data_IF_953313767260
#
_entry.id   IF_953313767260
#
_cell.length_a   1.000
_cell.length_b   1.000
_cell.length_c   1.000
_cell.angle_alpha   90.00
_cell.angle_beta   90.00
_cell.angle_gamma   90.00
#
_symmetry.space_group_name_H-M   'P 1'
#
loop_
_entity.id
_entity.type
_entity.pdbx_description
1 polymer ?
#
# COMPACT_ATOMS: atom_id res chain seq x y z
N UNK A 1 35.55 -29.28 -15.25
CA UNK A 1 33.98 -29.08 -16.15
C UNK A 1 34.08 -28.73 -17.49
N UNK A 2 32.67 -29.22 -18.08
CA UNK A 2 32.29 -28.77 -19.53
C UNK A 2 32.23 -27.39 -19.52
N UNK A 3 32.87 -26.69 -20.69
CA UNK A 3 31.98 -25.56 -21.22
C UNK A 3 31.05 -25.27 -21.13
N UNK A 4 30.53 -24.16 -21.30
CA UNK A 4 29.28 -23.85 -21.39
C UNK A 4 28.81 -22.30 -22.15
N UNK A 5 27.97 -22.64 -23.53
CA UNK A 5 27.91 -21.76 -24.40
C UNK A 5 27.22 -19.92 -23.63
N UNK A 6 27.58 -19.02 -24.44
CA UNK A 6 26.55 -17.95 -23.58
C UNK A 6 25.53 -18.02 -23.55
N UNK A 7 25.00 -17.35 -22.59
CA UNK A 7 22.87 -17.62 -22.27
C UNK A 7 22.51 -16.50 -22.35
N UNK A 8 21.46 -16.31 -22.82
CA UNK A 8 20.51 -15.54 -23.09
C UNK A 8 19.25 -15.77 -22.38
N UNK A 9 18.69 -15.15 -21.52
CA UNK A 9 17.40 -15.19 -20.48
C UNK A 9 16.17 -13.47 -20.65
N UNK A 10 15.10 -13.70 -20.27
CA UNK A 10 14.49 -13.07 -20.06
C UNK A 10 14.42 -12.56 -18.48
N UNK A 11 14.68 -11.11 -18.31
CA UNK A 11 14.74 -11.22 -16.41
C UNK A 11 13.53 -11.32 -16.08
N UNK A 12 13.45 -11.58 -14.78
CA UNK A 12 12.84 -12.77 -13.96
C UNK A 12 12.03 -14.12 -14.47
N UNK A 13 12.84 -14.40 -14.84
CA UNK A 13 12.97 -15.97 -15.85
C UNK A 13 14.33 -16.88 -15.39
N UNK A 14 14.10 -18.33 -14.98
CA UNK A 14 15.30 -18.77 -14.51
C UNK A 14 15.70 -19.47 -15.78
N UNK A 15 17.19 -20.07 -15.66
CA UNK A 15 17.60 -20.83 -17.02
C UNK A 15 18.41 -21.87 -16.15
N UNK A 16 18.24 -23.60 -16.86
CA UNK A 16 18.49 -24.56 -16.15
C UNK A 16 19.50 -25.05 -17.85
N UNK A 17 20.87 -25.49 -17.40
CA UNK A 17 21.54 -26.15 -18.65
C UNK A 17 22.39 -27.36 -17.39
N UNK A 18 22.87 -28.34 -18.31
CA UNK A 18 24.02 -29.18 -17.80
C UNK A 18 25.33 -28.79 -18.40
N UNK A 19 26.11 -29.18 -17.00
CA UNK A 19 27.44 -29.50 -16.86
C UNK A 19 27.86 -30.94 -16.66
N UNK A 20 28.77 -31.58 -17.41
CA UNK A 20 29.68 -32.54 -17.55
C UNK A 20 30.96 -32.45 -15.95
N UNK A 21 31.19 -33.14 -15.38
CA UNK A 21 32.29 -32.98 -14.68
C UNK A 21 33.12 -34.62 -14.61
N UNK A 22 34.25 -34.59 -14.72
CA UNK A 22 35.26 -34.87 -15.39
C UNK A 22 36.76 -35.12 -14.09
N UNK A 23 36.43 -36.13 -13.21
CA UNK A 23 37.81 -36.20 -12.42
C UNK A 23 38.27 -38.00 -12.11
N UNK A 24 39.35 -37.84 -12.18
CA UNK A 24 39.94 -39.62 -12.03
C UNK A 24 40.27 -39.97 -10.77
N UNK A 25 40.61 -39.54 -9.60
CA UNK A 25 40.82 -39.95 -8.40
C UNK A 25 39.54 -39.42 -7.09
N UNK A 26 38.85 -38.43 -7.74
CA UNK A 26 37.55 -38.31 -6.81
C UNK A 26 36.46 -38.28 -7.10
N UNK A 27 35.95 -39.34 -6.08
CA UNK A 27 34.45 -39.59 -6.31
C UNK A 27 33.60 -38.71 -6.94
N UNK A 28 32.14 -38.87 -7.94
CA UNK A 28 31.20 -37.78 -8.28
C UNK A 28 30.71 -36.99 -7.22
N UNK A 29 30.25 -37.33 -6.11
CA UNK A 29 29.67 -37.29 -5.05
C UNK A 29 30.40 -36.39 -4.02
N UNK A 30 31.80 -36.24 -4.16
CA UNK A 30 32.89 -35.23 -3.64
C UNK A 30 32.99 -33.99 -4.13
N UNK A 31 32.51 -34.23 -5.69
CA UNK A 31 32.70 -32.73 -6.39
C UNK A 31 31.88 -31.64 -5.98
N UNK A 32 31.97 -30.53 -5.56
CA UNK A 32 31.31 -29.62 -5.04
C UNK A 32 31.59 -28.01 -6.61
N UNK A 33 30.17 -28.26 -6.87
CA UNK A 33 29.98 -26.74 -7.43
C UNK A 33 29.82 -25.37 -6.88
N UNK A 34 30.44 -24.33 -7.29
CA UNK A 34 30.14 -23.28 -6.77
C UNK A 34 29.85 -22.49 -8.17
N UNK A 35 29.59 -21.26 -7.79
CA UNK A 35 29.29 -20.34 -8.96
C UNK A 35 28.98 -19.18 -8.45
N UNK A 36 29.83 -17.94 -9.29
CA UNK A 36 30.00 -16.70 -8.82
C UNK A 36 29.51 -15.68 -10.20
N UNK A 37 28.88 -14.49 -10.19
CA UNK A 37 29.04 -13.61 -11.11
C UNK A 37 29.80 -12.46 -10.83
N UNK A 38 30.30 -11.55 -12.38
CA UNK A 38 31.40 -10.78 -11.58
C UNK A 38 30.03 -9.44 -11.71
N UNK A 39 28.48 -9.79 -12.05
CA UNK A 39 28.03 -8.73 -11.33
C UNK A 39 27.14 -9.19 -10.44
N UNK A 40 27.17 -9.20 -9.03
CA UNK A 40 26.13 -10.12 -7.68
C UNK A 40 24.95 -9.39 -7.80
N UNK A 41 24.65 -8.22 -8.25
CA UNK A 41 23.17 -7.54 -8.36
C UNK A 41 22.71 -8.11 -8.81
N UNK A 42 22.79 -8.23 -10.27
CA UNK A 42 22.21 -8.83 -11.47
C UNK A 42 22.31 -10.57 -11.27
N UNK A 43 23.30 -11.27 -10.61
CA UNK A 43 23.14 -12.69 -10.56
C UNK A 43 23.98 -12.89 -8.97
N UNK A 44 22.87 -12.85 -8.32
CA UNK A 44 23.43 -13.20 -6.70
C UNK A 44 24.22 -15.11 -6.71
N UNK A 45 25.16 -15.33 -5.93
CA UNK A 45 25.51 -16.30 -5.73
C UNK A 45 24.88 -17.09 -5.94
N UNK A 46 24.22 -16.87 -4.53
CA UNK A 46 23.28 -18.09 -3.92
C UNK A 46 21.77 -18.31 -4.85
N UNK A 47 21.76 -17.81 -6.19
CA UNK A 47 20.79 -17.80 -7.18
C UNK A 47 21.52 -18.67 -8.25
N UNK A 48 22.83 -19.17 -7.89
CA UNK A 48 23.35 -19.87 -8.67
C UNK A 48 23.32 -21.01 -8.28
N UNK A 49 22.81 -22.17 -8.30
CA UNK A 49 22.32 -23.60 -7.67
C UNK A 49 23.11 -24.42 -8.78
N UNK A 50 23.27 -25.61 -8.55
CA UNK A 50 23.60 -26.92 -8.85
C UNK A 50 22.71 -28.18 -7.96
N UNK A 51 22.03 -29.40 -9.13
CA UNK A 51 21.20 -30.63 -8.92
C UNK A 51 21.49 -31.07 -9.48
N UNK A 52 21.28 -32.87 -8.80
CA UNK A 52 21.15 -34.20 -10.11
C UNK A 52 22.20 -34.87 -9.24
N UNK A 53 22.83 -35.94 -9.78
CA UNK A 53 23.90 -36.64 -8.92
C UNK A 53 25.31 -37.22 -10.07
N UNK A 54 25.96 -37.83 -10.01
CA UNK A 54 27.12 -38.32 -10.67
C UNK A 54 27.81 -37.32 -11.56
N UNK A 55 28.06 -37.31 -12.54
CA UNK A 55 29.12 -36.37 -13.37
C UNK A 55 28.45 -35.20 -14.45
N UNK A 56 27.21 -35.66 -14.70
CA UNK A 56 26.63 -34.63 -15.13
C UNK A 56 25.57 -33.68 -13.74
N UNK A 57 25.63 -32.68 -13.84
CA UNK A 57 24.80 -31.76 -13.00
C UNK A 57 23.90 -30.85 -13.64
N UNK A 58 22.74 -30.46 -13.30
CA UNK A 58 21.84 -29.30 -14.02
C UNK A 58 22.83 -28.20 -13.12
N UNK A 59 22.99 -26.81 -13.33
CA UNK A 59 23.02 -25.61 -13.16
C UNK A 59 21.57 -24.58 -13.52
N UNK A 60 21.30 -23.78 -12.37
CA UNK A 60 20.13 -23.33 -12.69
C UNK A 60 20.76 -21.79 -12.06
N UNK A 61 20.76 -20.74 -13.28
CA UNK A 61 20.43 -19.46 -12.46
C UNK A 61 19.39 -18.92 -12.66
N UNK A 62 19.13 -17.82 -11.68
CA UNK A 62 18.18 -16.69 -11.27
C UNK A 62 18.37 -15.55 -11.01
N UNK A 63 18.84 -14.85 -12.46
CA UNK A 63 19.11 -13.47 -12.17
C UNK A 63 17.89 -13.10 -10.75
N UNK A 64 18.86 -11.64 -10.18
CA UNK A 64 17.74 -10.83 -9.42
C UNK A 64 16.62 -10.24 -10.18
N UNK A 65 15.67 -10.12 -9.43
CA UNK A 65 14.34 -9.47 -9.95
C UNK A 65 13.94 -8.08 -10.74
N UNK A 66 13.54 -8.24 -11.94
CA UNK A 66 13.58 -6.31 -12.36
C UNK A 66 14.80 -6.29 -12.94
N UNK A 67 16.30 -6.85 -13.01
CA UNK A 67 17.18 -6.43 -13.55
C UNK A 67 17.95 -7.14 -14.63
N UNK A 68 18.21 -6.43 -15.50
CA UNK A 68 18.23 -6.23 -17.07
C UNK A 68 20.24 -6.24 -17.01
N UNK A 69 20.91 -6.90 -17.64
CA UNK A 69 22.15 -6.33 -18.31
C UNK A 69 23.01 -7.81 -18.84
N UNK A 70 24.73 -7.37 -18.71
CA UNK A 70 24.93 -8.88 -18.82
C UNK A 70 26.26 -9.09 -17.86
N UNK A 71 26.65 -10.40 -17.37
CA UNK A 71 27.05 -10.43 -16.73
C UNK A 71 28.03 -11.46 -17.11
N UNK A 72 29.77 -11.44 -16.56
CA UNK A 72 30.65 -13.24 -16.60
C UNK A 72 29.84 -14.18 -15.56
N UNK A 73 29.39 -15.28 -16.02
CA UNK A 73 29.70 -16.38 -14.83
C UNK A 73 30.93 -17.06 -14.63
N UNK A 74 31.08 -17.45 -13.66
CA UNK A 74 32.11 -18.69 -13.49
C UNK A 74 32.11 -19.63 -12.19
N UNK A 75 31.94 -20.52 -12.98
CA UNK A 75 31.59 -22.17 -12.30
C UNK A 75 32.96 -22.71 -12.25
N UNK A 76 33.17 -23.08 -10.93
CA UNK A 76 33.86 -23.61 -10.34
C UNK A 76 33.74 -25.21 -9.78
N UNK A 77 34.33 -26.21 -9.96
CA UNK A 77 34.27 -27.40 -8.96
C UNK A 77 35.74 -28.09 -8.61
N UNK A 78 35.18 -28.18 -7.17
CA UNK A 78 36.35 -28.34 -6.48
C UNK A 78 36.34 -29.82 -5.86
N UNK A 79 37.59 -30.78 -6.03
CA UNK A 79 37.46 -31.61 -5.23
C UNK A 79 38.05 -32.19 -3.98
N UNK A 80 38.32 -30.88 -3.36
CA UNK A 80 38.79 -30.88 -1.67
C UNK A 80 40.63 -30.46 -2.06
N UNK A 81 41.20 -30.77 -2.96
CA UNK A 81 42.44 -29.90 -2.77
C UNK A 81 42.50 -28.90 -4.21
N UNK A 82 42.17 -29.51 -5.50
CA UNK A 82 42.56 -28.34 -6.50
C UNK A 82 41.00 -27.99 -6.93
N UNK A 83 40.89 -26.60 -8.21
CA UNK A 83 39.90 -25.83 -7.98
C UNK A 83 39.35 -25.84 -9.93
N UNK A 84 38.97 -26.42 -10.61
CA UNK A 84 38.80 -26.18 -12.17
C UNK A 84 37.77 -25.06 -12.51
N UNK A 85 38.16 -23.98 -13.08
CA UNK A 85 36.51 -23.35 -13.58
C UNK A 85 36.58 -22.96 -14.91
N UNK A 86 35.21 -22.93 -15.49
CA UNK A 86 34.95 -22.36 -16.78
C UNK A 86 33.79 -21.39 -16.66
N UNK A 87 34.03 -20.31 -18.09
CA UNK A 87 33.19 -18.78 -17.46
C UNK A 87 32.35 -19.27 -18.81
N UNK A 88 31.38 -18.46 -18.21
CA UNK A 88 30.46 -18.28 -19.72
C UNK A 88 29.54 -16.33 -19.22
N UNK A 89 29.18 -16.09 -20.73
CA UNK A 89 28.29 -15.14 -20.70
C UNK A 89 27.01 -14.55 -20.55
N UNK A 90 26.42 -14.43 -19.38
CA UNK A 90 25.11 -14.05 -18.88
C UNK A 90 24.66 -12.89 -19.70
N UNK A 91 23.70 -12.74 -20.66
CA UNK A 91 22.55 -11.61 -21.13
C UNK A 91 21.13 -11.83 -20.36
N UNK A 92 20.85 -10.99 -19.60
CA UNK A 92 19.40 -10.72 -19.32
C UNK A 92 18.97 -9.22 -19.84
N UNK A 93 17.70 -10.24 -20.50
CA UNK A 93 17.04 -9.45 -21.38
C UNK A 93 15.74 -8.59 -20.69
N UNK A 94 16.02 -7.13 -20.61
CA UNK A 94 14.87 -6.48 -19.75
C UNK A 94 13.45 -6.67 -20.53
N UNK A 95 12.56 -6.60 -19.72
CA UNK A 95 11.26 -7.06 -20.09
C UNK A 95 10.62 -5.86 -19.27
N UNK A 96 9.57 -4.83 -19.93
CA UNK A 96 8.81 -3.85 -19.07
C UNK A 96 7.71 -4.71 -18.37
N UNK A 97 7.85 -4.41 -17.18
CA UNK A 97 7.24 -4.47 -15.90
C UNK A 97 5.55 -3.59 -15.96
N UNK A 98 4.23 -4.47 -15.63
CA UNK A 98 3.35 -3.29 -15.25
C UNK A 98 3.41 -2.91 -14.04
N UNK A 99 2.75 -1.31 -13.82
CA UNK A 99 3.07 -0.64 -12.90
C UNK A 99 2.13 -1.54 -11.90
N UNK A 100 2.37 -1.22 -10.40
CA UNK A 100 1.45 -1.83 -9.31
C UNK A 100 0.67 -0.25 -8.73
N UNK A 101 -0.53 -0.19 -7.91
CA UNK A 101 -1.45 0.37 -7.51
C UNK A 101 -1.25 -0.22 -5.88
N UNK A 102 -1.28 0.99 -5.12
CA UNK A 102 -0.86 -0.04 -3.78
C UNK A 102 -2.41 0.47 -2.91
N UNK A 103 -2.47 -0.62 -2.36
CA UNK A 103 -4.44 -0.86 -1.51
C UNK A 103 -3.75 0.40 -0.28
N UNK A 104 -4.67 1.03 0.45
CA UNK A 104 -4.51 1.97 2.03
C UNK A 104 -5.77 1.18 2.31
N UNK A 105 -6.14 1.31 3.77
CA UNK A 105 -6.92 1.20 4.08
C UNK A 105 -6.88 2.37 5.49
N UNK A 106 -7.90 3.50 5.19
CA UNK A 106 -8.02 4.43 6.36
C UNK A 106 -9.23 4.54 6.71
N UNK A 107 -8.83 5.62 7.87
CA UNK A 107 -9.99 6.02 8.90
C UNK A 107 -10.37 7.57 9.48
N UNK A 108 -11.37 7.92 9.42
CA UNK A 108 -11.63 9.54 9.55
C UNK A 108 -13.13 9.43 10.61
N UNK A 109 -13.25 10.24 11.26
CA UNK A 109 -14.91 10.81 12.16
C UNK A 109 -15.89 11.29 11.18
N UNK A 110 -16.43 11.00 11.50
CA UNK A 110 -17.75 11.76 10.81
C UNK A 110 -17.26 13.23 10.59
N UNK A 111 -17.85 13.48 9.86
CA UNK A 111 -17.89 15.46 9.17
C UNK A 111 -16.37 15.88 8.83
N UNK A 112 -15.03 14.97 8.96
CA UNK A 112 -13.71 15.27 8.91
C UNK A 112 -13.27 14.87 7.67
N UNK A 113 -12.79 15.85 7.11
CA UNK A 113 -12.24 15.86 5.53
C UNK A 113 -10.90 14.91 5.91
N UNK A 114 -10.35 13.95 5.19
CA UNK A 114 -9.32 13.12 5.09
C UNK A 114 -8.29 13.24 3.92
N UNK A 115 -7.32 14.04 4.25
CA UNK A 115 -6.55 14.10 3.00
C UNK A 115 -5.40 12.72 2.93
N UNK A 116 -5.61 12.75 1.89
CA UNK A 116 -4.70 10.85 1.58
C UNK A 116 -3.99 10.92 0.03
N UNK A 117 -3.11 10.50 0.02
CA UNK A 117 -1.75 10.58 -1.19
C UNK A 117 -2.04 8.78 -1.76
N UNK A 118 -2.44 8.28 -2.91
CA UNK A 118 -2.52 7.23 -3.53
C UNK A 118 -0.94 7.00 -4.09
N UNK A 119 -0.45 5.61 -4.11
CA UNK A 119 0.71 5.19 -3.92
C UNK A 119 0.54 4.16 -4.67
N UNK A 120 2.04 4.04 -5.57
CA UNK A 120 1.67 3.10 -6.44
C UNK A 120 3.49 2.79 -6.96
N UNK A 121 3.81 1.62 -7.20
CA UNK A 121 4.97 1.09 -7.55
C UNK A 121 5.61 1.12 -9.11
N UNK A 122 6.72 0.96 -9.63
CA UNK A 122 7.09 0.87 -11.02
C UNK A 122 8.32 0.27 -10.98
N UNK A 123 8.63 -1.37 -11.30
CA UNK A 123 10.01 -1.43 -11.61
C UNK A 123 10.97 -0.97 -12.21
N UNK A 124 10.12 -0.49 -13.81
CA UNK A 124 11.01 -0.13 -14.42
C UNK A 124 11.32 1.60 -14.28
N UNK A 125 10.53 2.44 -12.79
CA UNK A 125 10.96 3.46 -12.40
C UNK A 125 10.44 4.39 -13.59
N UNK A 126 9.20 4.14 -14.44
CA UNK A 126 8.56 4.67 -15.20
C UNK A 126 8.13 6.25 -14.53
N UNK A 127 7.69 7.04 -14.87
CA UNK A 127 7.14 8.35 -14.04
C UNK A 127 5.40 7.94 -14.16
N UNK A 128 5.33 7.84 -12.94
CA UNK A 128 3.89 7.70 -12.36
C UNK A 128 2.67 8.47 -12.85
N UNK A 129 1.52 8.16 -13.01
CA UNK A 129 0.57 9.29 -12.99
C UNK A 129 -1.13 7.98 -12.34
N UNK A 130 -2.18 8.64 -11.74
CA UNK A 130 -3.07 8.32 -11.10
C UNK A 130 -4.05 8.24 -11.68
N UNK A 131 -5.51 7.29 -11.90
CA UNK A 131 -6.43 7.36 -12.57
C UNK A 131 -7.42 7.11 -11.46
N UNK A 132 -8.59 7.59 -11.48
CA UNK A 132 -9.55 6.98 -10.51
C UNK A 132 -10.59 6.15 -11.38
N UNK A 133 -10.96 5.00 -11.32
CA UNK A 133 -11.66 4.20 -12.03
C UNK A 133 -13.07 3.79 -11.73
N UNK A 134 -13.54 3.86 -10.23
CA UNK A 134 -14.65 4.10 -9.41
C UNK A 134 -14.83 5.22 -8.49
N UNK A 135 -15.71 5.80 -7.92
CA UNK A 135 -15.40 7.23 -7.04
C UNK A 135 -16.41 6.77 -6.11
N UNK A 136 -16.14 7.20 -5.01
CA UNK A 136 -16.83 6.59 -3.18
C UNK A 136 -18.04 6.43 -3.75
N UNK A 137 -19.35 5.87 -2.74
CA UNK A 137 -20.88 6.37 -3.09
C UNK A 137 -20.86 6.88 -1.57
N UNK A 138 -20.35 7.09 -0.70
CA UNK A 138 -20.98 7.88 0.67
C UNK A 138 -19.95 8.53 0.93
N UNK A 139 -19.44 9.30 -0.18
CA UNK A 139 -18.65 10.43 0.07
C UNK A 139 -18.23 11.07 -0.82
N UNK A 140 -17.28 12.75 -1.33
CA UNK A 140 -16.43 12.59 -2.74
C UNK A 140 -15.15 13.26 -2.24
N UNK A 141 -14.76 13.06 -3.41
CA UNK A 141 -12.84 13.46 -3.81
C UNK A 141 -12.86 14.59 -4.43
N UNK A 142 -11.98 15.55 -3.32
CA UNK A 142 -11.63 16.46 -4.15
C UNK A 142 -10.13 16.83 -4.18
N UNK A 143 -9.45 17.59 -5.72
CA UNK A 143 -8.08 17.35 -5.32
C UNK A 143 -7.89 16.92 -6.73
N UNK A 144 -6.79 16.49 -7.00
CA UNK A 144 -5.74 16.24 -7.86
C UNK A 144 -5.07 14.62 -7.60
N UNK A 145 -5.28 13.91 -8.49
CA UNK A 145 -4.63 12.61 -8.10
C UNK A 145 -3.01 12.64 -8.12
N UNK A 146 -2.18 12.26 -7.43
CA UNK A 146 -2.14 11.72 -6.44
C UNK A 146 -2.72 11.86 -5.00
N UNK A 147 -2.49 13.66 -5.15
CA UNK A 147 -3.31 14.07 -3.32
C UNK A 147 -4.79 14.54 -3.61
N UNK A 148 -5.13 13.48 -2.87
CA UNK A 148 -6.70 13.92 -2.71
C UNK A 148 -7.05 14.49 -1.47
N UNK A 149 -8.48 14.81 -1.49
CA UNK A 149 -9.30 15.04 -0.04
C UNK A 149 -10.40 13.69 -0.02
N UNK A 150 -11.20 13.49 0.42
CA UNK A 150 -11.96 12.46 0.74
C UNK A 150 -12.58 13.00 1.77
N UNK A 151 -14.02 13.75 0.98
CA UNK A 151 -15.00 14.33 2.37
C UNK A 151 -16.49 13.08 2.23
N UNK A 152 -16.84 13.07 3.84
CA UNK A 152 -17.61 11.78 3.60
C UNK A 152 -19.02 12.74 3.66
N UNK A 153 -20.07 12.09 3.01
CA UNK A 153 -21.09 12.36 2.77
C UNK A 153 -22.00 12.85 4.32
N UNK A 154 -22.43 14.27 4.63
CA UNK A 154 -22.97 14.40 5.78
C UNK A 154 -24.04 13.25 6.32
N UNK A 155 -24.02 13.02 7.65
CA UNK A 155 -24.82 11.95 8.23
C UNK A 155 -24.13 10.71 7.64
N UNK A 156 -23.15 10.34 7.32
CA UNK A 156 -22.56 9.30 6.74
C UNK A 156 -21.65 8.37 7.93
N UNK A 157 -22.09 7.25 8.14
CA UNK A 157 -20.88 6.46 8.95
C UNK A 157 -20.82 4.66 8.85
N UNK A 158 -19.50 4.15 9.00
CA UNK A 158 -19.38 2.55 8.24
C UNK A 158 -18.03 3.10 6.91
N UNK A 159 -17.81 1.62 6.28
CA UNK A 159 -17.16 1.51 5.22
C UNK A 159 -17.69 2.33 4.16
N UNK A 160 -16.65 3.03 2.85
CA UNK A 160 -17.00 3.62 2.23
C UNK A 160 -15.69 3.42 1.07
N UNK A 161 -15.82 2.78 -0.33
CA UNK A 161 -14.37 2.25 -1.32
C UNK A 161 -14.54 3.35 -2.32
N UNK A 162 -13.14 3.16 -2.73
CA UNK A 162 -13.22 3.88 -4.19
C UNK A 162 -12.03 2.96 -4.90
N UNK A 163 -12.11 3.00 -6.49
CA UNK A 163 -11.23 2.65 -7.05
C UNK A 163 -9.94 3.42 -7.74
N UNK A 164 -8.30 2.86 -7.87
CA UNK A 164 -7.86 3.86 -8.74
C UNK A 164 -7.14 2.76 -9.27
N UNK A 165 -6.15 3.37 -10.29
CA UNK A 165 -5.02 2.57 -11.38
C UNK A 165 -3.85 3.49 -11.21
N UNK A 166 -2.53 2.46 -11.27
CA UNK A 166 -1.20 3.20 -11.64
C UNK A 166 -1.03 3.34 -13.13
N UNK A 167 -0.65 4.62 -13.58
CA UNK A 167 -0.38 4.62 -15.18
C UNK A 167 1.12 5.22 -15.34
N UNK A 168 1.86 3.85 -15.98
CA UNK A 168 3.70 4.57 -16.21
C UNK A 168 3.87 4.14 -17.89
N UNK A 169 3.45 5.42 -18.31
CA UNK A 169 3.88 5.28 -19.77
C UNK A 169 2.23 4.86 -20.27
N UNK A 170 2.64 3.94 -21.64
CA UNK A 170 1.48 3.04 -21.89
C UNK A 170 1.08 2.27 -20.87
N UNK A 171 1.45 1.54 -19.87
CA UNK A 171 1.44 0.25 -19.15
C UNK A 171 0.44 1.17 -18.29
N UNK A 172 -0.58 0.13 -17.30
CA UNK A 172 -1.41 0.34 -16.68
C UNK A 172 -1.81 -1.07 -15.89
N UNK A 173 -1.60 -0.42 -14.45
CA UNK A 173 -1.72 -1.51 -13.16
C UNK A 173 -3.36 -2.20 -13.50
N UNK A 174 -3.40 -3.12 -13.16
CA UNK A 174 -4.69 -3.67 -12.52
C UNK A 174 -6.00 -2.70 -11.62
N UNK A 175 -6.52 -2.19 -11.28
CA UNK A 175 -7.49 -1.46 -10.59
C UNK A 175 -7.20 -1.89 -8.87
N UNK A 176 -7.26 -1.02 -8.20
CA UNK A 176 -6.50 -1.02 -6.47
C UNK A 176 -7.95 -0.48 -5.68
N UNK A 177 -7.57 -0.82 -4.91
CA UNK A 177 -8.76 -0.30 -3.77
C UNK A 177 -8.32 0.70 -2.91
N UNK A 178 -8.94 1.81 -2.48
CA UNK A 178 -8.63 2.31 -1.16
C UNK A 178 -10.31 2.33 -0.34
N UNK A 179 -9.96 1.93 1.09
CA UNK A 179 -10.99 1.33 1.94
C UNK A 179 -11.08 2.31 2.73
N UNK A 180 -12.31 3.34 3.26
CA UNK A 180 -12.03 4.22 4.16
C UNK A 180 -13.40 4.12 5.06
N UNK A 181 -12.93 3.56 5.92
CA UNK A 181 -13.92 3.70 7.99
C UNK A 181 -14.36 5.07 8.11
N UNK A 182 -15.31 5.60 8.13
CA UNK A 182 -16.12 6.90 8.78
C UNK A 182 -16.26 6.55 9.92
N UNK A 183 -15.53 6.43 10.87
CA UNK A 183 -16.01 6.23 12.71
C UNK A 183 -17.29 7.86 12.74
N UNK A 184 -18.39 6.77 13.28
CA UNK A 184 -19.35 7.98 14.02
C UNK A 184 -18.67 8.34 15.55
N UNK A 185 -18.97 9.49 15.97
CA UNK A 185 -18.55 10.39 16.88
C UNK A 185 -18.51 9.25 18.35
N UNK A 186 -18.93 8.04 17.86
CA UNK A 186 -18.81 7.15 19.64
C UNK A 186 -20.07 7.63 20.29
N UNK A 187 -21.10 6.69 21.35
CA UNK A 187 -22.05 7.33 22.22
C UNK A 187 -21.08 8.41 23.04
N UNK A 188 -19.48 8.25 23.51
CA UNK A 188 -19.02 9.67 24.18
C UNK A 188 -18.78 10.94 23.26
N UNK A 189 -18.97 10.64 22.19
CA UNK A 189 -18.52 12.82 21.09
C UNK A 189 -19.64 13.02 21.09
N UNK A 190 -20.73 12.36 20.61
CA UNK A 190 -21.96 12.87 20.76
C UNK A 190 -22.70 14.18 21.84
N UNK A 191 -23.04 15.18 20.90
CA UNK A 191 -23.17 16.15 22.26
C UNK A 191 -24.56 15.87 22.83
N UNK A 192 -24.04 15.66 24.09
CA UNK A 192 -25.67 15.22 24.99
C UNK A 192 -26.03 16.73 25.61
N UNK A 193 -27.26 16.65 25.09
CA UNK A 193 -28.12 18.08 25.51
C UNK A 193 -28.90 17.23 27.14
N UNK A 194 -28.08 17.57 27.78
CA UNK A 194 -28.88 17.74 29.50
C UNK A 194 -29.40 19.21 30.34
N UNK A 195 -30.94 18.53 30.19
CA UNK A 195 -31.58 19.28 31.00
C UNK A 195 -31.31 19.01 32.58
N UNK A 196 -30.63 20.32 32.97
CA UNK A 196 -30.79 19.96 34.63
C UNK A 196 -31.57 21.19 35.83
N UNK A 197 -32.39 20.84 36.73
CA UNK A 197 -32.69 21.94 37.80
C UNK A 197 -31.62 22.39 38.43
N UNK A 198 -31.21 24.11 38.53
CA UNK A 198 -30.15 24.27 39.26
C UNK A 198 -30.66 24.69 40.66
N UNK A 199 -29.47 24.32 41.83
CA UNK A 199 -30.06 24.76 43.22
C UNK A 199 -31.14 25.91 43.84
N UNK A 200 -31.20 26.94 42.68
CA UNK A 200 -31.89 28.31 42.92
C UNK A 200 -33.16 28.20 42.22
N UNK A 201 -33.52 26.47 41.75
CA UNK A 201 -34.68 26.59 41.48
C UNK A 201 -34.60 27.10 39.50
N UNK A 202 -34.02 27.38 38.95
CA UNK A 202 -33.88 27.64 37.42
C UNK A 202 -33.38 26.33 37.25
N UNK A 203 -34.11 26.07 35.60
CA UNK A 203 -33.71 25.02 34.64
C UNK A 203 -32.18 25.46 33.44
N UNK A 204 -31.83 24.76 33.54
CA UNK A 204 -30.21 24.86 32.75
C UNK A 204 -30.36 23.80 31.34
N UNK A 205 -29.65 24.37 30.19
CA UNK A 205 -29.34 23.49 28.84
C UNK A 205 -27.87 23.40 28.93
N UNK A 206 -27.17 22.19 29.26
CA UNK A 206 -25.73 22.15 29.50
C UNK A 206 -25.30 20.80 28.20
N UNK A 207 -24.57 21.20 27.83
CA UNK A 207 -23.81 20.06 26.74
C UNK A 207 -22.18 19.95 27.06
N UNK A 208 -21.74 18.75 26.21
CA UNK A 208 -20.64 18.34 26.25
C UNK A 208 -20.16 17.65 24.47
N UNK A 209 -19.29 18.64 23.97
CA UNK A 209 -18.66 18.76 22.64
C UNK A 209 -19.20 19.71 21.66
N UNK A 210 -18.10 19.30 20.55
CA UNK A 210 -18.13 20.67 19.78
C UNK A 210 -19.05 20.98 18.71
N UNK A 211 -19.34 22.09 19.27
CA UNK A 211 -20.55 22.76 18.17
C UNK A 211 -21.58 23.97 18.83
N UNK A 212 -22.17 24.17 18.08
CA UNK A 212 -22.96 25.87 18.53
C UNK A 212 -24.74 24.93 18.72
N UNK A 213 -24.49 25.84 20.10
CA UNK A 213 -26.25 25.43 20.50
C UNK A 213 -27.13 26.53 19.17
N UNK A 214 -28.24 26.09 18.67
CA UNK A 214 -29.06 27.13 18.84
C UNK A 214 -30.76 26.78 19.07
N UNK A 215 -31.05 28.03 19.09
CA UNK A 215 -32.84 27.27 19.55
C UNK A 215 -33.50 28.42 18.36
N UNK A 216 -35.08 27.94 18.65
CA UNK A 216 -36.45 28.00 17.88
C UNK A 216 -37.69 28.29 18.52
N UNK A 217 -38.31 29.27 18.12
CA UNK A 217 -39.65 29.17 18.66
C UNK A 217 -40.78 28.28 18.04
N UNK A 218 -39.88 27.41 16.42
CA UNK A 218 -40.78 26.85 15.81
C UNK A 218 -39.64 25.48 15.03
N UNK A 219 -40.34 24.18 15.13
CA UNK A 219 -39.31 23.28 14.17
C UNK A 219 -38.23 23.51 12.66
N UNK A 220 -38.75 24.90 12.40
CA UNK A 220 -38.06 25.78 10.92
C UNK A 220 -37.36 26.40 10.81
N UNK A 221 -36.89 27.17 12.17
CA UNK A 221 -36.35 28.80 11.95
C UNK A 221 -35.48 28.77 13.19
N UNK A 222 -34.25 28.04 13.16
CA UNK A 222 -33.29 28.43 14.03
C UNK A 222 -32.25 29.23 13.96
N UNK A 223 -32.27 29.71 15.37
CA UNK A 223 -31.25 31.33 15.76
C UNK A 223 -29.97 30.24 16.59
N UNK A 224 -28.71 31.29 16.67
CA UNK A 224 -27.68 30.88 17.40
C UNK A 224 -27.73 31.33 18.58
N UNK A 225 -27.72 30.35 19.82
CA UNK A 225 -27.82 31.52 20.96
C UNK A 225 -25.83 31.75 21.31
N UNK A 226 -26.02 33.19 21.47
CA UNK A 226 -24.56 33.71 21.93
C UNK A 226 -24.35 33.38 23.17
N UNK A 227 -22.90 33.05 23.75
CA UNK A 227 -22.10 32.52 24.43
C UNK A 227 -23.26 31.37 24.98
N UNK A 228 -23.34 30.55 24.49
CA UNK A 228 -23.35 29.65 24.76
C UNK A 228 -22.72 28.39 25.74
N UNK A 229 -21.47 28.20 25.98
CA UNK A 229 -20.16 27.38 25.76
C UNK A 229 -19.94 26.80 27.19
N UNK A 230 -21.19 27.47 28.33
CA UNK A 230 -21.49 27.24 29.62
C UNK A 230 -22.91 26.95 29.33
N UNK A 231 -23.92 25.94 30.54
CA UNK A 231 -24.66 25.97 31.44
C UNK A 231 -26.08 27.15 30.34
N UNK A 232 -26.64 27.36 29.93
CA UNK A 232 -27.61 28.11 29.26
C UNK A 232 -28.23 28.13 30.19
N UNK A 233 -29.27 29.10 30.89
CA UNK A 233 -30.51 29.30 31.33
C UNK A 233 -31.78 29.41 30.48
N UNK A 234 -32.54 28.01 30.78
CA UNK A 234 -33.92 28.47 30.44
C UNK A 234 -34.75 29.30 30.94
N UNK A 235 -35.51 30.53 30.47
CA UNK A 235 -36.95 31.23 31.02
C UNK A 235 -37.76 30.25 31.06
N UNK A 236 -38.19 30.20 32.26
CA UNK A 236 -39.45 29.39 31.96
C UNK A 236 -40.94 29.95 31.42
N UNK A 237 -40.78 31.24 30.92
CA UNK A 237 -41.50 31.90 30.11
C UNK A 237 -41.36 31.09 28.34
N UNK A 238 -40.38 31.09 28.33
CA UNK A 238 -39.64 30.69 27.10
C UNK A 238 -40.09 28.66 26.92
N UNK A 239 -41.15 28.53 27.63
CA UNK A 239 -41.22 26.70 27.59
C UNK A 239 -41.70 26.28 25.89
N UNK A 240 -41.58 26.96 25.29
CA UNK A 240 -42.13 26.59 23.72
C UNK A 240 -41.28 26.61 22.67
N UNK A 241 -39.80 26.71 23.29
CA UNK A 241 -38.77 26.57 22.24
C UNK A 241 -38.04 25.11 22.33
N UNK A 242 -37.80 25.06 21.10
CA UNK A 242 -37.22 23.94 20.72
C UNK A 242 -35.27 24.38 20.57
N UNK A 243 -34.45 23.05 20.89
CA UNK A 243 -33.52 23.10 21.38
C UNK A 243 -32.42 22.47 20.30
N UNK A 244 -31.32 22.69 19.81
CA UNK A 244 -30.49 21.89 19.33
C UNK A 244 -29.24 22.01 19.03
N UNK A 245 -27.82 21.03 19.36
CA UNK A 245 -26.99 21.42 18.82
C UNK A 245 -26.46 21.22 17.32
N UNK A 246 -25.95 22.19 16.76
CA UNK A 246 -25.76 22.05 15.22
C UNK A 246 -24.08 22.05 15.40
N UNK A 247 -22.99 20.87 14.84
CA UNK A 247 -21.84 20.61 14.90
C UNK A 247 -21.14 21.72 13.52
N UNK A 248 -20.09 22.15 13.31
CA UNK A 248 -19.66 23.57 11.89
C UNK A 248 -19.45 22.12 11.42
#
# INVERSE_FOLDING_TARGET
>A
ISAVEPIEINEDQMVSFTVTLTDIDTAPEELKITGNAANAALLPSDNITSTGEGLTRTVTLSPGANMGGKTKVTLSVNDGDNTVSTETELTVIPVVDIPVALPQELTTKYGKHLPLTLAGTDPDSLGLSFHLVEMPKNGSLIGTAPNLTYRPKAGFEGMDTFQFRVVAGEYKSEPETIVITVLGLGKGDQPILSLARSNDGGLTISWVGEGVLQSSTDLKNWESIENAAKPHTVDPADARRFYRMVQP
#
